data_IF_882114620569
#
_entry.id   IF_882114620569
#
_cell.length_a   1.000
_cell.length_b   1.000
_cell.length_c   1.000
_cell.angle_alpha   90.00
_cell.angle_beta   90.00
_cell.angle_gamma   90.00
#
_symmetry.space_group_name_H-M   'P 1'
#
loop_
_entity.id
_entity.type
_entity.pdbx_description
1 polymer ?
#
# COMPACT_ATOMS: atom_id res chain seq x y z
N UNK A 1 -6.29 3.49 -18.53
CA UNK A 1 -4.60 3.17 -19.02
C UNK A 1 -4.10 4.65 -19.36
N UNK A 2 -2.86 4.72 -19.49
CA UNK A 2 -1.73 5.58 -19.64
C UNK A 2 -1.01 5.26 -20.72
N UNK A 3 -0.45 6.25 -21.41
CA UNK A 3 0.38 5.82 -22.50
C UNK A 3 1.85 6.74 -23.01
N UNK A 4 2.69 6.64 -23.22
CA UNK A 4 3.95 7.88 -23.89
C UNK A 4 4.27 6.68 -24.76
N UNK A 5 4.76 7.71 -26.38
CA UNK A 5 5.36 6.92 -27.14
C UNK A 5 6.85 7.78 -27.41
N UNK A 6 7.74 7.58 -27.34
CA UNK A 6 9.05 8.75 -28.05
C UNK A 6 9.69 7.29 -29.19
N UNK A 7 10.36 8.07 -30.01
CA UNK A 7 10.99 7.10 -30.90
C UNK A 7 10.46 5.74 -31.20
N UNK A 8 11.18 4.69 -30.90
CA UNK A 8 10.97 3.16 -31.15
C UNK A 8 10.07 2.82 -29.67
N UNK A 9 10.11 3.86 -29.13
CA UNK A 9 9.66 2.65 -27.36
C UNK A 9 8.29 3.36 -27.39
N UNK A 10 7.60 2.42 -26.97
CA UNK A 10 5.68 2.57 -26.47
C UNK A 10 5.78 2.08 -24.70
N UNK A 11 5.63 3.32 -24.05
CA UNK A 11 5.46 2.85 -22.94
C UNK A 11 3.57 2.74 -22.41
N UNK A 12 3.28 1.75 -21.75
CA UNK A 12 1.76 1.38 -21.60
C UNK A 12 1.41 1.40 -20.04
N UNK A 13 1.02 1.84 -19.18
CA UNK A 13 0.58 1.71 -17.71
C UNK A 13 -0.90 1.09 -17.59
N UNK A 14 -1.05 0.32 -16.75
CA UNK A 14 -2.48 -0.62 -17.07
C UNK A 14 -2.72 -0.62 -15.20
N UNK A 15 -4.40 -0.42 -15.27
CA UNK A 15 -5.15 -0.85 -13.72
C UNK A 15 -4.43 -2.57 -13.64
N UNK A 16 -4.21 -2.62 -12.82
CA UNK A 16 -3.82 -4.24 -12.43
C UNK A 16 -5.20 -4.54 -11.05
N UNK A 17 -5.94 -5.32 -11.48
CA UNK A 17 -7.04 -5.54 -11.46
C UNK A 17 -6.83 -7.57 -10.39
N UNK A 18 -6.03 -7.90 -10.60
CA UNK A 18 -5.70 -9.09 -10.37
C UNK A 18 -4.62 -8.86 -9.10
N UNK A 19 -4.18 -7.40 -8.89
CA UNK A 19 -3.64 -7.81 -7.43
C UNK A 19 -3.58 -8.19 -6.21
N UNK A 20 -2.29 -9.23 -5.67
CA UNK A 20 -2.27 -10.04 -4.45
C UNK A 20 -2.71 -8.38 -3.46
N UNK A 21 -3.48 -8.82 -2.04
CA UNK A 21 -3.38 -7.96 -0.97
C UNK A 21 -2.32 -7.83 -0.65
N UNK A 22 -2.09 -6.41 -0.34
CA UNK A 22 -0.41 -6.58 0.34
C UNK A 22 -0.23 -6.93 1.55
N UNK A 23 -1.32 -7.45 2.99
CA UNK A 23 -1.72 -8.10 3.74
C UNK A 23 -1.28 -9.91 3.14
N UNK A 24 -1.23 -10.04 2.36
CA UNK A 24 -1.36 -11.90 1.92
C UNK A 24 0.22 -11.85 1.47
N UNK A 25 1.30 -10.81 1.76
CA UNK A 25 2.43 -10.81 0.60
C UNK A 25 3.40 -11.06 2.34
N UNK A 26 4.68 -12.36 2.08
CA UNK A 26 5.32 -12.15 3.67
C UNK A 26 6.59 -10.93 3.84
N UNK A 27 6.00 -10.04 3.55
CA UNK A 27 6.62 -8.34 3.73
C UNK A 27 6.39 -7.12 4.78
N UNK A 28 4.94 -7.52 5.92
CA UNK A 28 4.84 -6.76 6.51
C UNK A 28 5.19 -6.98 7.52
N UNK A 29 5.59 -5.76 8.40
CA UNK A 29 6.29 -5.35 10.32
C UNK A 29 4.59 -6.02 11.05
N UNK A 30 3.98 -5.17 10.72
CA UNK A 30 2.86 -5.17 11.44
C UNK A 30 1.87 -5.89 11.37
N UNK A 31 1.10 -6.38 12.47
CA UNK A 31 -0.14 -7.47 12.13
C UNK A 31 -1.23 -5.98 12.47
N UNK A 32 -2.10 -6.46 11.37
CA UNK A 32 -3.32 -5.61 10.90
C UNK A 32 -4.43 -6.25 11.33
N UNK A 33 -5.14 -5.74 12.64
CA UNK A 33 -7.01 -6.65 13.07
C UNK A 33 -8.20 -6.12 12.75
N UNK A 34 -9.22 -5.97 11.92
CA UNK A 34 -9.97 -5.34 11.95
C UNK A 34 -11.12 -6.24 11.79
N UNK A 35 -12.62 -5.45 12.36
CA UNK A 35 -13.62 -6.06 12.66
C UNK A 35 -14.83 -5.08 11.84
N UNK A 36 -14.98 -5.58 10.63
CA UNK A 36 -15.78 -4.52 10.23
C UNK A 36 -17.25 -5.73 8.93
N UNK A 37 -18.52 -5.45 9.24
CA UNK A 37 -19.30 -6.19 9.03
C UNK A 37 -19.80 -6.57 7.30
N UNK A 38 -19.08 -5.58 6.88
CA UNK A 38 -19.29 -6.19 5.14
C UNK A 38 -18.01 -6.22 4.46
N UNK A 39 -16.89 -5.92 5.16
CA UNK A 39 -15.73 -5.94 4.43
C UNK A 39 -14.84 -6.91 5.26
N UNK A 40 -14.21 -7.65 4.85
CA UNK A 40 -12.65 -8.79 5.35
C UNK A 40 -11.67 -7.75 5.09
N UNK A 41 -11.20 -7.03 6.24
CA UNK A 41 -10.07 -6.09 5.90
C UNK A 41 -8.78 -6.49 6.92
N UNK A 42 -7.27 -5.98 6.32
CA UNK A 42 -6.58 -6.26 7.16
C UNK A 42 -6.18 -8.29 7.20
N UNK A 43 -5.29 -8.52 8.38
CA UNK A 43 -5.13 -9.60 8.22
C UNK A 43 -5.92 -10.44 8.52
N UNK A 44 -5.79 -12.10 8.38
CA UNK A 44 -6.91 -13.05 9.19
C UNK A 44 -6.60 -13.38 10.57
N UNK A 45 -7.78 -13.40 10.99
CA UNK A 45 -7.47 -13.70 12.78
C UNK A 45 -9.00 -14.21 13.15
N UNK A 46 -9.14 -14.80 14.15
CA UNK A 46 -9.54 -15.77 14.97
C UNK A 46 -10.65 -15.46 15.81
N UNK A 47 -10.56 -13.82 15.99
CA UNK A 47 -11.06 -13.38 17.08
C UNK A 47 -12.46 -12.47 17.12
N UNK A 48 -13.63 -12.88 18.05
CA UNK A 48 -14.79 -12.58 18.06
C UNK A 48 -15.24 -11.46 17.51
N UNK A 49 -14.65 -10.31 18.30
CA UNK A 49 -15.26 -8.98 18.51
C UNK A 49 -13.55 -8.14 18.83
N UNK A 50 -13.50 -6.50 18.87
CA UNK A 50 -12.46 -5.87 19.40
C UNK A 50 -12.56 -6.42 20.87
N UNK A 51 -13.09 -6.76 21.66
CA UNK A 51 -12.91 -6.63 22.98
C UNK A 51 -12.39 -7.65 23.55
N UNK A 52 -12.77 -9.21 22.89
CA UNK A 52 -11.74 -10.29 22.45
C UNK A 52 -10.68 -10.43 22.15
N UNK A 53 -10.56 -9.38 21.36
CA UNK A 53 -8.79 -9.13 20.93
C UNK A 53 -8.13 -8.41 21.77
N UNK A 54 -8.76 -7.02 22.46
CA UNK A 54 -7.97 -6.61 23.41
C UNK A 54 -7.97 -7.52 24.62
N UNK A 55 -8.35 -8.06 24.81
CA UNK A 55 -8.50 -8.96 26.06
C UNK A 55 -7.26 -9.84 26.02
N UNK A 56 -7.28 -10.73 25.10
CA UNK A 56 -5.89 -11.24 24.51
C UNK A 56 -4.65 -10.42 24.41
N UNK A 57 -4.83 -9.16 23.62
CA UNK A 57 -3.71 -8.55 23.87
C UNK A 57 -3.22 -8.32 25.33
N UNK A 58 -3.83 -7.75 26.27
CA UNK A 58 -3.76 -7.64 27.47
C UNK A 58 -3.35 -9.03 28.23
N UNK A 59 -3.98 -9.87 28.23
CA UNK A 59 -3.21 -11.13 28.69
C UNK A 59 -1.79 -11.72 28.03
N UNK A 60 -1.42 -10.88 26.92
CA UNK A 60 -0.25 -11.94 26.57
C UNK A 60 0.75 -10.51 26.86
N UNK A 61 0.48 -9.45 27.11
CA UNK A 61 1.22 -8.47 28.23
C UNK A 61 1.23 -8.66 29.34
N UNK A 62 0.58 -9.05 30.17
CA UNK A 62 0.95 -9.43 31.61
C UNK A 62 0.89 -10.66 32.16
N UNK A 63 0.79 -12.34 31.21
CA UNK A 63 0.83 -13.27 31.41
C UNK A 63 -0.36 -14.09 31.30
N UNK A 64 -0.58 -14.89 30.27
CA UNK A 64 -1.55 -15.74 30.01
C UNK A 64 -2.01 -17.02 31.35
N UNK A 65 -2.59 -16.73 31.90
CA UNK A 65 -2.05 -17.57 33.37
C UNK A 65 -3.16 -17.07 34.25
N UNK A 66 -3.59 -17.97 35.15
CA UNK A 66 -4.63 -17.32 36.55
C UNK A 66 -4.39 -15.88 36.97
N UNK A 67 -3.03 -15.41 37.08
CA UNK A 67 -2.62 -14.61 37.74
C UNK A 67 -3.14 -13.30 37.18
N UNK A 68 -2.66 -13.44 35.25
CA UNK A 68 -3.26 -12.51 34.15
C UNK A 68 -4.57 -12.42 34.58
N UNK A 69 -5.12 -13.27 34.47
CA UNK A 69 -6.93 -13.02 34.49
C UNK A 69 -7.58 -12.44 35.50
N UNK A 70 -6.90 -13.13 36.41
CA UNK A 70 -7.20 -11.91 37.86
C UNK A 70 -7.22 -10.57 37.86
N UNK A 71 -5.83 -10.28 36.84
CA UNK A 71 -5.66 -9.05 36.81
C UNK A 71 -6.82 -8.08 36.16
N UNK A 72 -6.95 -9.23 34.99
CA UNK A 72 -7.94 -8.72 33.87
C UNK A 72 -9.23 -7.97 34.75
N UNK A 73 -9.69 -9.06 35.01
CA UNK A 73 -11.34 -9.26 35.81
C UNK A 73 -11.11 -8.12 37.21
N UNK A 74 -10.04 -7.94 38.03
CA UNK A 74 -9.87 -7.17 38.79
C UNK A 74 -10.35 -5.44 38.23
N UNK A 75 -9.24 -5.14 37.16
CA UNK A 75 -9.28 -4.19 36.12
C UNK A 75 -10.71 -3.73 35.26
N UNK A 76 -11.37 -4.49 35.17
CA UNK A 76 -12.71 -4.53 34.71
C UNK A 76 -13.33 -3.74 35.52
N UNK A 77 -13.61 -4.82 36.96
CA UNK A 77 -14.54 -4.68 37.59
C UNK A 77 -14.02 -3.26 38.13
N UNK A 78 -12.94 -2.79 38.98
CA UNK A 78 -12.42 -1.64 39.18
C UNK A 78 -12.81 -0.21 38.45
N UNK A 79 -13.01 -0.56 37.08
CA UNK A 79 -13.53 0.38 36.43
C UNK A 79 -15.10 0.44 36.24
N UNK A 80 -15.81 -0.30 36.10
CA UNK A 80 -17.34 -0.97 36.03
C UNK A 80 -17.73 0.12 37.73
N UNK A 81 -17.04 0.03 38.87
CA UNK A 81 -17.35 0.00 40.05
C UNK A 81 -17.39 1.70 39.95
N UNK A 82 -15.77 2.23 39.82
CA UNK A 82 -16.01 3.42 39.71
C UNK A 82 -16.71 4.84 39.17
N UNK A 83 -17.05 4.08 37.63
CA UNK A 83 -17.42 5.24 36.45
C UNK A 83 -18.84 4.73 36.32
N UNK A 84 -19.63 3.97 36.95
CA UNK A 84 -21.04 3.24 37.32
C UNK A 84 -22.21 4.03 38.12
N UNK A 85 -22.07 5.38 38.80
CA UNK A 85 -22.53 6.17 39.41
C UNK A 85 -23.36 7.18 37.97
N UNK A 86 -24.12 6.64 37.36
CA UNK A 86 -25.00 7.21 36.45
C UNK A 86 -25.37 6.61 34.96
N UNK A 87 -26.34 7.44 34.00
CA UNK A 87 -26.49 6.55 32.80
C UNK A 87 -25.67 6.18 31.52
N UNK A 88 -24.41 6.73 32.09
CA UNK A 88 -23.49 6.62 30.72
C UNK A 88 -22.56 5.63 31.01
N UNK A 89 -22.55 4.65 30.52
CA UNK A 89 -21.37 2.91 30.49
C UNK A 89 -20.70 3.83 29.95
N UNK A 90 -19.23 4.34 30.01
CA UNK A 90 -18.23 4.39 29.55
C UNK A 90 -17.27 3.15 28.59
N UNK A 91 -18.11 2.29 28.31
CA UNK A 91 -17.24 1.11 27.82
C UNK A 91 -15.74 1.29 27.13
N UNK A 92 -15.70 2.94 26.65
CA UNK A 92 -14.38 3.30 26.17
C UNK A 92 -13.51 3.89 27.34
N UNK A 93 -13.69 3.78 28.56
CA UNK A 93 -12.82 3.56 29.72
C UNK A 93 -12.07 2.28 30.02
N UNK A 94 -12.45 1.50 29.79
CA UNK A 94 -12.15 -0.17 29.94
C UNK A 94 -10.93 -0.20 28.92
N UNK A 95 -11.52 -0.03 27.22
CA UNK A 95 -10.85 -0.24 26.68
C UNK A 95 -9.06 0.63 26.28
N UNK A 96 -9.43 2.14 26.73
CA UNK A 96 -8.16 2.99 27.17
C UNK A 96 -7.46 2.28 27.67
N UNK A 97 -7.45 1.53 29.31
CA UNK A 97 -6.74 1.17 30.43
C UNK A 97 -6.30 0.09 29.77
N UNK A 98 -6.69 -0.93 29.19
CA UNK A 98 -6.44 -2.29 28.23
C UNK A 98 -5.30 -1.48 27.66
N UNK A 99 -5.51 -0.57 26.58
CA UNK A 99 -4.38 -0.13 25.47
C UNK A 99 -2.89 0.32 25.86
N UNK A 100 -3.39 1.15 27.73
CA UNK A 100 -1.93 1.68 28.60
C UNK A 100 -1.32 0.33 28.76
N UNK A 101 -1.92 -0.51 29.01
CA UNK A 101 -1.10 -1.84 29.85
C UNK A 101 -0.70 -2.48 28.38
N UNK A 102 -1.48 -2.75 27.28
CA UNK A 102 -0.99 -3.29 26.07
C UNK A 102 0.18 -2.77 25.55
N UNK A 103 0.04 -1.25 25.38
CA UNK A 103 1.32 -0.43 25.25
C UNK A 103 3.18 -0.31 25.80
N UNK A 104 3.05 -1.19 27.26
CA UNK A 104 4.13 -1.65 27.35
C UNK A 104 5.04 -2.74 26.65
N UNK A 105 4.27 -3.91 26.17
CA UNK A 105 4.97 -4.89 24.99
C UNK A 105 4.67 -4.00 24.14
N UNK A 106 4.10 -3.59 23.25
CA UNK A 106 3.48 -3.53 21.90
C UNK A 106 3.48 -1.91 21.49
N UNK A 107 3.27 -1.75 19.92
CA UNK A 107 3.15 -0.56 19.83
C UNK A 107 2.04 -0.60 18.85
N UNK A 108 0.94 -0.09 19.33
CA UNK A 108 -0.39 0.04 18.21
C UNK A 108 -0.32 1.51 17.68
N UNK A 109 -1.39 1.70 16.77
CA UNK A 109 -2.07 2.40 16.31
C UNK A 109 -3.59 2.12 15.69
N UNK A 110 -4.49 2.96 15.91
CA UNK A 110 -5.83 2.87 15.58
C UNK A 110 -6.16 2.28 14.19
N UNK A 111 -7.26 1.84 13.25
CA UNK A 111 -7.46 1.88 12.55
C UNK A 111 -8.68 2.45 12.04
N UNK A 112 -9.20 2.81 11.08
CA UNK A 112 -10.14 4.16 10.76
C UNK A 112 -10.23 3.87 9.58
N UNK A 113 -11.78 3.79 9.42
CA UNK A 113 -12.27 3.55 7.93
C UNK A 113 -13.01 4.58 7.09
N UNK A 114 -13.15 4.81 5.76
CA UNK A 114 -14.10 5.90 5.31
C UNK A 114 -15.01 4.90 4.78
N UNK A 115 -16.07 4.59 4.02
CA UNK A 115 -17.17 3.66 3.37
C UNK A 115 -17.97 4.61 2.70
N UNK A 116 -17.60 5.75 1.74
CA UNK A 116 -18.41 6.66 0.88
C UNK A 116 -17.95 6.65 -0.49
N UNK A 117 -18.88 5.74 -1.10
CA UNK A 117 -18.61 5.51 -2.71
C UNK A 117 -17.16 4.66 -3.18
N UNK A 118 -16.46 4.64 -2.06
CA UNK A 118 -14.93 3.71 -2.30
C UNK A 118 -14.29 3.50 -0.60
N UNK A 119 -13.25 2.93 -0.42
CA UNK A 119 -12.87 2.71 0.81
C UNK A 119 -11.76 3.41 0.73
N UNK A 120 -11.50 3.89 2.03
CA UNK A 120 -10.17 4.85 2.63
C UNK A 120 -9.70 4.09 3.96
N UNK A 121 -8.49 3.99 4.27
CA UNK A 121 -8.34 3.59 5.83
C UNK A 121 -6.71 4.64 6.39
N UNK A 122 -6.78 4.95 7.10
CA UNK A 122 -5.83 5.94 8.07
C UNK A 122 -6.01 5.21 9.67
N UNK A 123 -4.89 5.48 9.96
CA UNK A 123 -4.34 5.47 11.48
C UNK A 123 -5.04 7.14 12.38
N UNK A 124 -5.61 7.27 11.75
CA UNK A 124 -6.23 8.98 12.30
C UNK A 124 -7.55 9.06 12.15
N UNK A 125 -8.67 9.43 13.05
CA UNK A 125 -10.29 9.45 12.82
C UNK A 125 -10.65 10.49 11.49
N UNK A 126 -11.53 10.30 11.00
CA UNK A 126 -11.70 11.19 9.30
C UNK A 126 -12.65 12.49 10.24
N UNK A 127 -13.39 12.16 11.56
CA UNK A 127 -14.12 13.09 11.77
C UNK A 127 -15.32 13.13 10.89
N UNK A 128 -15.42 12.18 10.16
CA UNK A 128 -17.33 11.67 10.22
C UNK A 128 -17.68 11.44 10.43
N UNK A 129 -18.77 11.73 11.08
CA UNK A 129 -19.58 11.04 12.18
C UNK A 129 -20.74 10.31 11.31
N UNK A 130 -21.26 9.80 10.07
CA UNK A 130 -21.46 9.08 9.49
C UNK A 130 -20.80 7.83 8.47
N UNK A 131 -20.01 7.86 7.77
CA UNK A 131 -19.35 7.20 6.87
C UNK A 131 -17.70 6.87 7.85
N UNK A 132 -17.55 7.09 8.88
CA UNK A 132 -16.29 6.54 9.03
C UNK A 132 -16.33 6.07 10.78
N UNK A 133 -15.61 4.95 10.79
CA UNK A 133 -15.90 4.47 12.42
C UNK A 133 -14.31 3.76 12.15
N UNK A 134 -13.60 3.66 13.60
CA UNK A 134 -12.65 2.66 13.85
C UNK A 134 -12.88 1.25 14.01
N UNK A 135 -12.26 0.97 12.93
CA UNK A 135 -12.69 -0.51 12.54
C UNK A 135 -11.52 -1.43 13.47
N UNK A 136 -9.88 -1.18 13.60
CA UNK A 136 -9.50 -2.59 14.42
C UNK A 136 -8.26 -1.46 14.92
N UNK A 137 -7.14 -2.45 15.08
CA UNK A 137 -5.48 -1.87 15.43
C UNK A 137 -4.86 -2.45 14.33
N UNK A 138 -3.74 -1.85 13.89
CA UNK A 138 -2.40 -2.24 13.46
C UNK A 138 -1.06 -2.39 14.45
N UNK A 139 -0.78 -3.30 14.86
CA UNK A 139 0.24 -3.59 15.85
C UNK A 139 1.69 -4.10 15.64
N UNK A 140 2.69 -3.94 16.38
CA UNK A 140 4.01 -4.87 16.61
C UNK A 140 4.78 -4.70 18.02
N UNK A 141 5.11 -5.89 18.32
CA UNK A 141 5.53 -6.28 19.35
C UNK A 141 6.68 -5.23 19.95
N UNK A 142 7.21 -4.67 20.35
CA UNK A 142 8.65 -4.15 21.15
C UNK A 142 9.40 -4.90 20.47
N UNK A 143 9.60 -6.08 20.77
CA UNK A 143 10.55 -7.36 20.94
C UNK A 143 11.27 -7.21 18.95
N UNK A 144 10.04 -7.34 18.11
CA UNK A 144 10.11 -7.63 16.73
C UNK A 144 10.68 -6.15 16.13
N UNK A 145 9.80 -5.03 16.78
CA UNK A 145 10.34 -3.82 16.12
C UNK A 145 11.81 -3.31 16.53
N UNK A 146 12.33 -4.04 17.43
CA UNK A 146 13.66 -3.54 18.27
C UNK A 146 14.53 -4.17 17.04
N UNK A 147 13.94 -5.69 16.46
CA UNK A 147 14.89 -6.57 15.93
C UNK A 147 14.85 -6.26 14.15
N UNK A 148 13.53 -5.93 13.89
CA UNK A 148 13.09 -5.23 12.53
C UNK A 148 14.24 -3.92 12.78
N UNK A 149 15.01 -3.12 13.07
CA UNK A 149 15.72 -2.11 13.15
C UNK A 149 16.86 -2.26 13.71
N UNK A 150 17.52 -3.19 13.58
CA UNK A 150 18.95 -3.80 14.62
C UNK A 150 19.22 -2.94 16.08
N UNK A 151 17.95 -2.88 16.49
CA UNK A 151 18.61 -2.05 17.63
C UNK A 151 18.16 -2.38 19.02
N UNK A 152 19.14 -2.32 20.52
CA UNK A 152 19.09 -2.94 21.73
C UNK A 152 17.87 -2.44 22.46
N UNK A 153 17.73 -1.45 22.17
CA UNK A 153 16.57 -0.70 23.23
C UNK A 153 15.68 0.35 23.07
N UNK A 154 14.24 0.35 23.26
CA UNK A 154 12.98 1.18 22.75
C UNK A 154 13.51 2.83 22.84
N UNK A 155 14.09 3.20 22.48
CA UNK A 155 14.41 4.59 22.06
C UNK A 155 13.32 5.09 21.61
N UNK A 156 12.92 6.86 21.95
CA UNK A 156 11.67 7.60 21.42
C UNK A 156 11.78 7.52 19.78
N UNK A 157 13.22 7.52 19.52
CA UNK A 157 13.30 7.72 18.13
C UNK A 157 13.15 5.92 17.07
N UNK A 158 13.35 4.78 17.89
CA UNK A 158 13.08 4.02 17.53
C UNK A 158 11.35 3.63 17.39
N UNK A 159 10.52 4.37 18.84
CA UNK A 159 9.56 4.01 18.75
C UNK A 159 8.92 5.08 17.64
N UNK A 160 9.31 6.01 17.17
CA UNK A 160 8.09 7.14 15.99
C UNK A 160 9.00 6.46 14.50
N UNK A 161 10.02 5.46 14.27
CA UNK A 161 10.34 5.02 13.31
C UNK A 161 9.31 3.91 13.11
N UNK A 162 9.18 3.31 14.34
CA UNK A 162 8.40 1.68 13.90
C UNK A 162 6.83 2.66 13.67
N UNK A 163 6.25 3.44 14.52
CA UNK A 163 5.04 4.11 14.16
C UNK A 163 4.85 4.84 12.85
N UNK A 164 5.88 5.02 12.67
CA UNK A 164 5.92 5.66 10.73
C UNK A 164 5.87 4.43 10.03
N UNK A 165 6.84 2.96 9.74
CA UNK A 165 6.53 1.92 9.26
C UNK A 165 5.63 1.69 8.92
N UNK A 166 4.50 1.58 10.58
CA UNK A 166 2.96 1.08 10.93
C UNK A 166 1.92 1.75 9.59
N UNK A 167 2.05 3.23 10.14
CA UNK A 167 1.24 4.22 8.95
C UNK A 167 1.94 3.92 7.18
N UNK A 168 3.35 3.63 7.13
CA UNK A 168 3.42 3.50 5.81
C UNK A 168 2.75 2.24 5.33
N UNK A 169 2.79 0.76 6.34
CA UNK A 169 1.72 0.28 5.49
C UNK A 169 0.62 -0.10 5.63
N UNK A 170 0.02 1.28 6.34
CA UNK A 170 -1.30 1.43 6.20
C UNK A 170 -1.93 2.22 5.07
N UNK A 171 -0.80 3.48 4.38
CA UNK A 171 -1.10 3.54 3.18
C UNK A 171 -0.91 2.64 2.14
N UNK A 172 0.10 1.99 2.30
CA UNK A 172 0.08 1.28 0.83
C UNK A 172 -1.47 -0.13 1.04
N UNK A 173 -1.77 -0.34 2.01
CA UNK A 173 -3.15 -0.80 2.28
C UNK A 173 -4.38 -0.26 1.77
N UNK A 174 -4.44 0.86 2.24
CA UNK A 174 -5.29 2.10 2.06
C UNK A 174 -4.94 2.46 0.25
N UNK A 175 -4.22 2.65 -0.03
CA UNK A 175 -4.15 2.76 -1.81
C UNK A 175 -4.44 1.38 -2.56
N UNK A 176 -4.26 -0.22 -2.08
CA UNK A 176 -4.71 -1.24 -2.39
C UNK A 176 -6.18 -1.20 -2.23
N UNK A 177 -6.70 -0.54 -1.32
CA UNK A 177 -8.32 -0.46 -0.96
C UNK A 177 -8.94 0.36 -1.93
N UNK A 178 -8.26 1.68 -2.41
CA UNK A 178 -8.81 2.43 -3.45
C UNK A 178 -8.44 2.02 -4.75
N UNK A 179 -7.96 0.82 -5.27
CA UNK A 179 -7.57 0.12 -6.79
C UNK A 179 -6.54 0.92 -7.38
N UNK A 180 -5.70 1.72 -6.49
CA UNK A 180 -4.34 2.09 -7.31
C UNK A 180 -3.51 1.11 -7.22
N UNK A 181 -3.72 0.24 -8.40
CA UNK A 181 -2.76 -1.01 -8.45
C UNK A 181 -2.16 -0.60 -9.88
N UNK A 182 -1.42 -1.01 -10.34
CA UNK A 182 -0.79 -0.79 -11.54
C UNK A 182 0.07 -1.20 -12.15
N UNK A 183 0.41 -1.84 -13.47
CA UNK A 183 1.71 -2.04 -14.16
C UNK A 183 1.62 -1.48 -15.35
N UNK A 184 3.32 -1.58 -15.90
CA UNK A 184 3.65 -1.78 -17.11
C UNK A 184 3.61 -2.45 -18.08
N UNK A 185 3.70 -2.15 -19.39
CA UNK A 185 4.48 -2.76 -20.10
C UNK A 185 5.25 -2.21 -21.63
N UNK A 186 6.44 -2.39 -21.77
CA UNK A 186 7.36 -1.31 -22.46
C UNK A 186 7.29 -2.26 -23.96
N UNK A 187 7.34 -1.53 -24.90
CA UNK A 187 7.00 -2.04 -26.23
C UNK A 187 8.65 -1.26 -27.05
N UNK A 188 8.97 -1.96 -27.75
CA UNK A 188 10.81 -1.73 -28.54
C UNK A 188 10.27 -2.02 -29.95
N UNK A 189 9.99 -1.02 -30.94
CA UNK A 189 9.78 -1.06 -32.59
C UNK A 189 8.66 -2.60 -32.51
N UNK A 190 7.41 -2.81 -31.23
CA UNK A 190 6.35 -3.41 -31.63
C UNK A 190 6.52 -4.43 -30.77
N UNK A 191 8.04 -5.16 -30.55
CA UNK A 191 8.00 -6.11 -29.42
C UNK A 191 8.07 -5.90 -28.14
N UNK A 192 7.33 -6.57 -27.38
CA UNK A 192 7.07 -6.47 -25.80
C UNK A 192 8.86 -6.80 -25.18
N UNK A 193 9.31 -5.72 -24.55
CA UNK A 193 10.64 -5.71 -23.83
C UNK A 193 10.43 -6.24 -22.46
N UNK A 194 9.50 -5.25 -21.61
CA UNK A 194 9.73 -5.55 -20.14
C UNK A 194 8.11 -5.51 -19.92
N UNK A 195 7.67 -6.09 -18.79
CA UNK A 195 6.38 -6.20 -18.55
C UNK A 195 6.48 -5.96 -17.21
N UNK A 196 6.31 -5.53 -15.94
CA UNK A 196 6.37 -5.53 -14.24
C UNK A 196 4.78 -5.21 -13.81
N UNK A 197 4.76 -6.08 -12.71
CA UNK A 197 3.34 -5.52 -12.29
C UNK A 197 3.42 -5.88 -10.91
N UNK A 198 2.56 -5.05 -10.04
CA UNK A 198 2.91 -5.02 -8.64
C UNK A 198 3.07 -3.52 -7.95
N UNK A 199 2.36 -2.44 -8.52
CA UNK A 199 3.10 -1.11 -8.09
C UNK A 199 1.59 -0.83 -7.58
N UNK A 200 1.50 -0.47 -5.88
CA UNK A 200 0.92 0.50 -5.53
C UNK A 200 0.79 1.53 -5.17
N UNK A 201 0.11 2.80 -4.82
CA UNK A 201 -0.06 3.95 -4.73
C UNK A 201 -0.10 5.25 -5.39
N UNK A 202 -0.37 6.08 -5.08
CA UNK A 202 -0.35 7.40 -6.06
C UNK A 202 0.20 7.48 -7.77
N UNK A 203 -0.16 8.00 -8.51
CA UNK A 203 0.26 8.11 -9.70
C UNK A 203 1.57 8.30 -10.01
N UNK A 204 1.84 9.46 -8.98
CA UNK A 204 2.74 10.39 -8.91
C UNK A 204 4.41 9.45 -8.56
N UNK A 205 4.17 8.75 -7.10
CA UNK A 205 4.50 7.45 -6.96
C UNK A 205 5.15 6.69 -8.00
N UNK A 206 4.02 6.26 -8.45
CA UNK A 206 4.06 4.69 -9.20
C UNK A 206 4.78 5.30 -10.55
N UNK A 207 4.80 6.51 -11.10
CA UNK A 207 5.62 7.01 -11.96
C UNK A 207 7.14 6.85 -11.51
N UNK A 208 7.62 7.55 -11.07
CA UNK A 208 8.86 7.60 -10.16
C UNK A 208 9.42 6.18 -10.13
N UNK A 209 8.89 4.92 -9.65
CA UNK A 209 9.15 3.73 -9.04
C UNK A 209 9.07 3.03 -10.64
N UNK A 210 8.09 3.26 -11.52
CA UNK A 210 8.43 3.13 -12.86
C UNK A 210 9.85 3.46 -13.73
N UNK A 211 9.76 4.63 -13.76
CA UNK A 211 11.22 5.41 -14.45
C UNK A 211 12.49 4.92 -13.57
N UNK A 212 12.63 4.03 -12.59
CA UNK A 212 13.55 3.41 -11.85
C UNK A 212 14.33 2.35 -12.60
N UNK A 213 12.86 1.98 -13.13
CA UNK A 213 12.85 0.37 -13.76
C UNK A 213 13.10 0.52 -15.38
N UNK A 214 12.68 1.69 -15.70
CA UNK A 214 12.70 1.38 -16.87
C UNK A 214 14.67 1.91 -17.81
N UNK A 215 15.11 1.35 -18.77
CA UNK A 215 16.37 1.28 -19.47
C UNK A 215 16.47 3.41 -19.49
N UNK A 216 17.74 3.56 -19.34
CA UNK A 216 17.86 4.84 -19.32
C UNK A 216 17.53 6.01 -20.49
N UNK A 217 17.74 5.34 -21.80
CA UNK A 217 17.34 6.06 -22.77
C UNK A 217 16.10 6.49 -23.07
N UNK A 218 14.41 5.79 -21.95
CA UNK A 218 13.36 5.65 -22.11
C UNK A 218 12.92 6.52 -20.40
N UNK A 219 13.78 6.91 -19.60
CA UNK A 219 12.62 7.32 -18.66
C UNK A 219 12.45 8.41 -18.57
N UNK A 220 12.23 9.40 -19.78
CA UNK A 220 11.26 10.27 -19.29
C UNK A 220 10.15 9.76 -20.28
N UNK A 221 9.62 8.72 -20.78
CA UNK A 221 8.61 8.40 -20.80
C UNK A 221 7.15 8.55 -19.48
N UNK A 222 7.49 8.13 -18.63
CA UNK A 222 6.39 8.65 -17.92
C UNK A 222 6.19 10.03 -17.10
N UNK A 223 7.34 10.67 -17.37
CA UNK A 223 6.60 12.35 -17.81
C UNK A 223 5.09 12.62 -18.81
N UNK A 224 5.62 12.01 -19.97
CA UNK A 224 4.85 11.75 -21.27
C UNK A 224 3.30 11.32 -21.37
N UNK A 225 3.10 10.36 -19.91
CA UNK A 225 2.19 9.87 -20.10
C UNK A 225 0.46 10.15 -20.03
N UNK A 226 0.06 10.16 -21.41
CA UNK A 226 -1.55 10.36 -21.43
C UNK A 226 -2.32 9.56 -21.60
N UNK A 227 -3.55 9.82 -20.63
CA UNK A 227 -5.06 9.11 -20.53
C UNK A 227 -5.46 9.13 -21.77
N UNK A 228 -5.61 7.18 -22.29
CA UNK A 228 -6.06 6.57 -23.59
C UNK A 228 -7.35 6.36 -23.02
N UNK A 229 -8.53 6.47 -23.42
CA UNK A 229 -10.29 5.84 -23.14
C UNK A 229 -10.07 4.71 -24.05
N UNK A 230 -9.40 4.33 -24.96
CA UNK A 230 -10.23 3.76 -26.42
C UNK A 230 -8.82 2.59 -26.92
N UNK A 231 -9.18 1.31 -26.80
CA UNK A 231 -8.56 0.40 -27.25
C UNK A 231 -8.05 0.78 -28.82
N UNK A 232 -8.70 1.14 -29.32
CA UNK A 232 -8.45 2.04 -31.05
C UNK A 232 -7.70 2.87 -31.42
N UNK A 233 -7.44 3.43 -30.05
CA UNK A 233 -6.40 4.49 -29.94
C UNK A 233 -5.26 4.12 -29.70
N UNK A 234 -4.70 2.78 -29.09
CA UNK A 234 -3.40 2.07 -28.95
C UNK A 234 -3.34 1.60 -30.26
N UNK A 235 -4.10 0.94 -30.93
CA UNK A 235 -3.63 0.12 -32.12
C UNK A 235 -3.46 1.30 -33.27
N UNK A 236 -4.09 2.38 -33.15
CA UNK A 236 -3.48 3.59 -33.74
C UNK A 236 -2.38 4.04 -33.66
N UNK A 237 -2.19 4.17 -32.58
CA UNK A 237 -0.36 4.59 -32.15
C UNK A 237 0.42 3.75 -32.43
N UNK A 238 0.16 2.16 -32.24
CA UNK A 238 1.18 1.16 -32.89
C UNK A 238 1.29 1.11 -34.17
N UNK A 239 0.16 1.50 -34.89
CA UNK A 239 0.48 1.66 -36.65
C UNK A 239 1.06 2.58 -37.01
N UNK A 240 0.91 4.20 -35.96
CA UNK A 240 1.89 4.84 -36.26
C UNK A 240 3.26 4.83 -36.17
N UNK A 241 3.59 4.17 -35.22
CA UNK A 241 4.92 3.85 -34.28
C UNK A 241 5.60 3.21 -36.00
N UNK A 242 4.57 2.16 -36.39
CA UNK A 242 5.31 1.22 -37.26
C UNK A 242 5.58 1.91 -38.86
N UNK A 243 4.47 2.49 -38.96
CA UNK A 243 4.98 3.76 -40.09
C UNK A 243 5.97 4.39 -40.05
N UNK A 244 6.34 5.17 -38.84
CA UNK A 244 7.38 5.72 -38.63
C UNK A 244 8.78 5.17 -38.65
N UNK A 245 8.94 4.03 -38.25
CA UNK A 245 10.14 3.11 -38.32
C UNK A 245 9.97 2.80 -40.12
N UNK A 246 9.02 1.91 -40.41
CA UNK A 246 9.64 2.50 -41.98
C UNK A 246 9.69 3.27 -42.97
N UNK A 247 9.33 4.51 -42.32
CA UNK A 247 9.94 5.40 -43.01
C UNK A 247 11.07 6.25 -42.99
N UNK A 248 11.86 5.69 -41.66
CA UNK A 248 13.08 5.97 -40.87
C UNK A 248 14.30 5.34 -41.89
N UNK A 249 13.39 3.72 -41.68
CA UNK A 249 14.05 2.77 -42.58
C UNK A 249 13.95 3.02 -43.87
N UNK A 250 13.28 3.01 -44.74
CA UNK A 250 13.38 3.62 -45.92
C UNK A 250 14.71 4.88 -46.39
N UNK A 251 14.55 5.87 -45.61
CA UNK A 251 15.80 7.23 -45.77
C UNK A 251 16.51 6.86 -45.48
N UNK A 252 17.01 5.76 -44.47
CA UNK A 252 18.22 5.29 -44.19
C UNK A 252 19.11 4.25 -45.56
N UNK A 253 17.91 3.90 -46.30
CA UNK A 253 18.39 2.96 -46.94
C UNK A 253 18.34 3.55 -48.07
N UNK A 254 17.71 4.47 -48.44
CA UNK A 254 18.33 5.26 -49.63
C UNK A 254 19.60 6.56 -49.81
N UNK A 255 20.14 6.58 -48.32
CA UNK A 255 21.29 7.09 -48.09
C UNK A 255 22.40 6.40 -48.18
N UNK A 256 22.73 5.01 -47.91
CA UNK A 256 23.16 3.68 -48.72
C UNK A 256 23.89 3.66 -49.87
N UNK A 257 22.93 3.93 -50.71
CA UNK A 257 23.96 4.07 -51.99
C UNK A 257 24.15 5.37 -51.99
N UNK A 258 24.03 6.78 -51.72
CA UNK A 258 24.56 8.14 -52.30
C UNK A 258 26.04 8.02 -51.19
N UNK A 259 26.39 7.77 -50.26
CA UNK A 259 27.88 7.12 -49.64
C UNK A 259 28.52 6.73 -49.69
N UNK A 260 28.17 5.64 -50.63
CA UNK A 260 29.25 4.27 -51.50
C UNK A 260 29.78 5.07 -53.15
N UNK A 261 28.45 5.78 -53.16
CA UNK A 261 28.48 6.40 -54.47
C UNK A 261 29.85 7.79 -54.58
N UNK A 262 29.61 8.18 -53.73
CA UNK A 262 30.72 9.40 -53.01
C UNK A 262 32.00 8.90 -53.04
N UNK A 263 32.29 7.29 -52.14
CA UNK A 263 33.37 6.88 -51.98
C UNK A 263 34.48 6.72 -53.18
N UNK A 264 32.91 5.75 -54.12
CA UNK A 264 33.32 5.77 -55.28
C UNK A 264 34.40 6.44 -56.60
N UNK A 265 34.05 7.74 -56.21
CA UNK A 265 34.21 8.99 -57.14
C UNK A 265 35.48 10.18 -56.41
N UNK A 266 35.98 9.38 -55.53
CA UNK A 266 37.27 10.04 -54.86
C UNK A 266 38.59 9.34 -55.12
#
# INVERSE_FOLDING_TARGET
MLMAAKDAYLLLVQPDDVMISPREVDETLGTMVCFHPRYALGDHHNYIDPDDFLREMYLNTVGHDEKGMKRYEWMVNAIWSRKMTGPNRNEQAVAETMLNVISKKYIMLPLYLLDHSGLAMRTVSFHDPWDSAQVGWIYVSKEDALKAFGAAEMTPKIREMTKKALRDEVEIYDAYLRGECYGYELYEKGELKESCWGFIGDMDEVRKRIAEQLPDDCKDLVDQLEERIRPQSVIKTFLKQAKMQIDQAAKSAGDKPKQQAFEIAR
#
